data_IF_962025323948
#
_entry.id   IF_962025323948
#
_cell.length_a   1.000
_cell.length_b   1.000
_cell.length_c   1.000
_cell.angle_alpha   90.00
_cell.angle_beta   90.00
_cell.angle_gamma   90.00
#
_symmetry.space_group_name_H-M   'P 1'
#
loop_
_entity.id
_entity.type
_entity.pdbx_description
1 polymer ?
#
# COMPACT_ATOMS: atom_id res chain seq x y z
N UNK A 1 -3.91 -23.69 16.92
CA UNK A 1 -2.90 -23.00 15.86
C UNK A 1 -1.80 -22.02 16.80
N UNK A 2 -0.53 -22.62 16.66
CA UNK A 2 0.80 -22.29 17.45
C UNK A 2 1.12 -20.19 16.87
N UNK A 3 0.61 -19.89 18.04
CA UNK A 3 1.45 -18.25 17.58
C UNK A 3 2.10 -17.74 16.84
N UNK A 4 3.06 -18.88 16.20
CA UNK A 4 4.16 -18.30 15.53
C UNK A 4 3.33 -18.42 14.23
N UNK A 5 2.54 -19.32 13.88
CA UNK A 5 1.58 -19.06 12.52
C UNK A 5 1.02 -18.16 12.09
N UNK A 6 0.40 -17.24 13.27
CA UNK A 6 -0.88 -16.08 12.83
C UNK A 6 0.16 -14.74 12.47
N UNK A 7 1.59 -14.75 12.76
CA UNK A 7 2.28 -13.67 12.49
C UNK A 7 3.42 -13.77 11.53
N UNK A 8 3.97 -15.13 10.84
CA UNK A 8 4.63 -15.34 10.18
C UNK A 8 3.76 -15.40 8.76
N UNK A 9 2.44 -16.12 8.63
CA UNK A 9 1.61 -16.11 7.75
C UNK A 9 1.70 -14.24 6.96
N UNK A 10 1.17 -13.95 7.73
CA UNK A 10 0.60 -11.84 7.42
C UNK A 10 2.24 -11.67 6.50
N UNK A 11 3.48 -11.86 7.36
CA UNK A 11 4.62 -11.09 7.39
C UNK A 11 5.45 -11.59 5.36
N UNK A 12 4.73 -13.05 5.85
CA UNK A 12 5.49 -14.02 4.86
C UNK A 12 4.25 -13.18 3.06
N UNK A 13 3.67 -12.71 3.42
CA UNK A 13 2.21 -12.53 2.34
C UNK A 13 2.88 -10.86 2.39
N UNK A 14 3.47 -10.08 3.29
CA UNK A 14 4.11 -8.71 2.67
C UNK A 14 5.17 -9.15 2.21
N UNK A 15 6.41 -10.23 2.16
CA UNK A 15 7.50 -10.22 2.07
C UNK A 15 7.29 -10.37 0.28
N UNK A 16 6.46 -10.99 -0.11
CA UNK A 16 6.01 -11.86 -1.19
C UNK A 16 5.25 -10.59 -2.06
N UNK A 17 4.32 -9.52 -1.28
CA UNK A 17 4.16 -8.35 -2.71
C UNK A 17 5.01 -7.58 -2.40
N UNK A 18 5.98 -7.10 -1.64
CA UNK A 18 7.12 -6.35 -2.24
C UNK A 18 8.14 -7.33 -3.03
N UNK A 19 8.32 -8.27 -3.08
CA UNK A 19 9.03 -9.24 -4.08
C UNK A 19 8.09 -8.93 -5.29
N UNK A 20 7.09 -9.63 -5.29
CA UNK A 20 6.40 -9.20 -6.69
C UNK A 20 6.35 -8.05 -7.27
N UNK A 21 6.65 -7.27 -6.50
CA UNK A 21 6.47 -5.38 -7.11
C UNK A 21 7.53 -5.50 -7.60
N UNK A 22 8.89 -5.88 -7.17
CA UNK A 22 9.99 -5.64 -7.52
C UNK A 22 10.41 -5.98 -8.94
N UNK A 23 9.88 -7.54 -8.90
CA UNK A 23 9.83 -8.59 -9.83
C UNK A 23 9.10 -7.85 -11.14
N UNK A 24 7.56 -7.05 -10.81
CA UNK A 24 6.65 -6.46 -11.93
C UNK A 24 7.83 -5.54 -12.04
N UNK A 25 8.32 -4.36 -11.59
CA UNK A 25 8.99 -3.29 -11.89
C UNK A 25 10.30 -3.58 -12.73
N UNK A 26 10.82 -4.95 -12.48
CA UNK A 26 11.93 -4.80 -13.04
C UNK A 26 11.52 -5.99 -14.88
N UNK A 27 10.82 -6.06 -14.73
CA UNK A 27 9.70 -6.65 -15.93
C UNK A 27 8.92 -5.52 -16.99
N UNK A 28 8.77 -5.04 -16.23
CA UNK A 28 7.93 -3.97 -16.82
C UNK A 28 8.60 -2.16 -16.64
N UNK A 29 9.70 -1.86 -16.89
CA UNK A 29 10.43 -0.68 -16.78
C UNK A 29 10.07 0.54 -16.31
N UNK A 30 8.73 0.04 -15.57
CA UNK A 30 8.29 1.33 -14.78
C UNK A 30 8.94 2.12 -13.71
N UNK A 31 10.44 1.63 -13.20
CA UNK A 31 10.79 2.06 -12.76
C UNK A 31 12.58 2.86 -13.12
N UNK A 32 12.40 2.91 -14.60
CA UNK A 32 13.54 3.40 -15.38
C UNK A 32 13.95 5.03 -15.89
N UNK A 33 14.87 5.54 -16.38
CA UNK A 33 14.74 6.64 -16.17
C UNK A 33 13.76 7.30 -17.45
N UNK A 34 13.46 8.32 -17.00
CA UNK A 34 12.77 9.00 -18.46
C UNK A 34 13.35 10.05 -18.83
N UNK A 35 13.53 9.90 -20.37
CA UNK A 35 13.99 11.45 -20.81
C UNK A 35 13.61 12.54 -20.87
N UNK A 36 12.51 12.56 -20.37
CA UNK A 36 11.84 14.05 -20.32
C UNK A 36 10.69 14.12 -18.87
N UNK A 37 10.88 15.01 -18.25
CA UNK A 37 10.59 14.91 -16.68
C UNK A 37 10.24 14.02 -16.28
N UNK A 38 11.48 13.88 -15.58
CA UNK A 38 12.24 12.27 -14.57
C UNK A 38 11.62 13.09 -13.67
N UNK A 39 10.74 12.46 -12.49
CA UNK A 39 10.90 13.28 -11.02
C UNK A 39 11.34 12.48 -10.17
N UNK A 40 12.93 11.55 -10.55
CA UNK A 40 13.50 11.05 -10.13
C UNK A 40 12.95 9.31 -9.52
N UNK A 41 14.41 8.67 -8.76
CA UNK A 41 14.09 7.15 -8.36
C UNK A 41 12.87 7.33 -6.99
N UNK A 42 13.07 8.59 -6.23
CA UNK A 42 11.83 8.23 -5.31
C UNK A 42 10.97 7.99 -5.53
N UNK A 43 10.43 8.93 -6.61
CA UNK A 43 9.29 9.00 -6.83
C UNK A 43 8.98 7.77 -7.80
N UNK A 44 9.77 7.40 -8.82
CA UNK A 44 9.39 6.01 -9.59
C UNK A 44 9.93 4.57 -8.55
N UNK A 45 10.08 4.60 -7.31
CA UNK A 45 10.18 3.60 -6.07
C UNK A 45 8.52 4.41 -5.96
N UNK A 46 8.38 4.67 -5.22
CA UNK A 46 7.47 5.81 -3.88
C UNK A 46 6.50 5.20 -4.74
N UNK A 47 6.16 5.52 -6.01
CA UNK A 47 4.49 5.57 -6.29
C UNK A 47 3.89 4.15 -6.14
N UNK A 48 4.95 3.02 -6.91
CA UNK A 48 4.25 1.75 -6.91
C UNK A 48 4.66 1.10 -5.43
N UNK A 49 5.21 1.75 -4.87
CA UNK A 49 4.87 1.02 -3.30
C UNK A 49 3.54 1.91 -2.44
N UNK A 50 3.49 3.06 -2.97
CA UNK A 50 2.00 3.75 -2.47
C UNK A 50 1.49 2.77 -2.47
N UNK A 51 1.13 2.57 -3.95
CA UNK A 51 -0.20 2.13 -4.70
C UNK A 51 0.05 0.50 -4.32
N UNK A 52 0.51 -0.33 -4.03
CA UNK A 52 0.74 -1.34 -3.24
C UNK A 52 0.07 -1.75 -2.08
N UNK A 53 0.42 -0.63 -1.22
CA UNK A 53 -0.04 -0.36 0.06
C UNK A 53 -1.85 -0.03 -0.20
N UNK A 54 -1.32 1.00 -0.68
CA UNK A 54 -2.86 0.87 -1.31
C UNK A 54 -4.26 0.35 -1.35
N UNK A 55 -3.75 -0.77 -2.26
CA UNK A 55 -4.43 -1.93 -2.96
C UNK A 55 -4.37 -3.15 -1.35
N UNK A 56 -3.50 -2.97 -0.80
CA UNK A 56 -3.13 -4.36 0.35
C UNK A 56 -4.22 -3.59 1.59
N UNK A 57 -4.41 -2.51 1.48
CA UNK A 57 -5.16 -2.03 2.82
C UNK A 57 -6.42 -1.67 2.38
N UNK A 58 -6.94 -1.44 0.94
CA UNK A 58 -8.32 -1.65 0.43
C UNK A 58 -8.36 -3.65 0.16
N UNK A 59 -7.99 -4.52 -0.25
CA UNK A 59 -8.22 -6.02 0.36
C UNK A 59 -8.05 -6.04 1.53
N UNK A 60 -7.63 -5.78 2.60
CA UNK A 60 -8.02 -6.20 4.18
C UNK A 60 -9.35 -5.41 4.35
N UNK A 61 -9.37 -3.93 4.41
CA UNK A 61 -10.42 -3.31 4.94
C UNK A 61 -11.70 -3.93 4.27
N UNK A 62 -11.84 -4.08 2.63
CA UNK A 62 -13.16 -5.10 2.08
C UNK A 62 -13.25 -6.17 2.57
N UNK A 63 -11.83 -6.82 2.47
CA UNK A 63 -12.10 -8.29 3.00
C UNK A 63 -12.87 -8.77 4.40
N UNK A 64 -12.38 -7.99 5.42
CA UNK A 64 -12.90 -8.02 6.49
C UNK A 64 -14.42 -7.23 7.13
N UNK A 65 -14.67 -6.60 6.28
CA UNK A 65 -15.76 -6.01 5.85
C UNK A 65 -17.06 -6.83 5.84
N UNK A 66 -16.28 -7.49 4.50
CA UNK A 66 -17.67 -8.42 3.77
C UNK A 66 -17.96 -9.57 4.58
N UNK A 67 -16.55 -10.07 5.47
CA UNK A 67 -16.64 -11.35 6.33
C UNK A 67 -17.17 -10.70 7.59
N UNK A 68 -17.24 -9.66 7.67
CA UNK A 68 -18.25 -9.49 9.24
C UNK A 68 -19.45 -9.36 8.43
N UNK A 69 -19.84 -8.79 7.82
CA UNK A 69 -21.57 -8.71 7.21
C UNK A 69 -22.41 -9.62 6.82
N UNK A 70 -21.70 -10.90 5.97
CA UNK A 70 -22.01 -12.15 5.64
C UNK A 70 -21.58 -13.43 6.12
N UNK A 71 -20.06 -13.46 6.82
CA UNK A 71 -19.57 -14.80 7.36
C UNK A 71 -19.95 -14.63 8.84
N UNK A 72 -20.13 -13.76 9.36
CA UNK A 72 -19.56 -13.54 10.90
C UNK A 72 -20.91 -13.36 11.66
N UNK A 73 -21.54 -13.78 13.19
CA UNK A 73 -22.26 -13.85 13.76
C UNK A 73 -22.25 -11.89 14.80
N UNK A 74 -23.08 -11.01 14.76
CA UNK A 74 -22.43 -9.72 15.18
C UNK A 74 -22.25 -10.06 16.80
N UNK A 75 -23.36 -10.98 17.58
CA UNK A 75 -22.62 -11.09 18.98
C UNK A 75 -21.49 -11.98 19.44
N UNK A 76 -20.79 -12.06 18.35
CA UNK A 76 -19.71 -13.25 18.59
C UNK A 76 -18.34 -12.33 18.42
N UNK A 77 -17.29 -12.62 19.41
CA UNK A 77 -16.17 -11.86 18.95
C UNK A 77 -15.28 -11.94 18.20
N UNK A 78 -15.55 -12.84 17.24
CA UNK A 78 -14.84 -12.99 15.96
C UNK A 78 -14.93 -11.72 15.10
N UNK A 79 -16.59 -11.20 14.94
CA UNK A 79 -16.76 -10.28 14.09
C UNK A 79 -16.40 -8.94 14.93
N UNK A 80 -16.03 -8.98 16.19
CA UNK A 80 -15.37 -7.52 16.71
C UNK A 80 -13.76 -7.10 16.24
N UNK A 81 -13.28 -9.17 16.06
CA UNK A 81 -11.49 -8.81 15.60
C UNK A 81 -11.92 -8.41 13.96
N UNK A 82 -12.77 -8.22 12.81
CA UNK A 82 -12.89 -8.24 11.72
C UNK A 82 -13.17 -7.04 11.56
N UNK A 83 -13.89 -6.28 12.88
CA UNK A 83 -13.93 -4.21 12.15
C UNK A 83 -12.80 -3.83 12.61
N UNK A 84 -12.26 -4.65 13.85
CA UNK A 84 -10.66 -4.08 14.47
C UNK A 84 -9.50 -3.98 13.09
N UNK A 85 -9.67 -5.05 12.56
CA UNK A 85 -8.82 -5.32 11.10
C UNK A 85 -9.05 -4.14 10.11
N UNK A 86 -10.80 -4.15 9.99
CA UNK A 86 -11.49 -2.98 8.60
C UNK A 86 -10.82 -1.77 9.35
N UNK A 87 -10.49 -1.30 10.42
CA UNK A 87 -10.29 0.04 11.33
C UNK A 87 -9.12 -0.28 10.89
N UNK A 88 -7.98 -0.80 11.44
CA UNK A 88 -6.39 -0.91 11.13
C UNK A 88 -6.62 -0.77 9.60
N UNK A 89 -6.66 -1.50 9.06
CA UNK A 89 -6.25 -1.16 7.35
C UNK A 89 -7.25 0.16 6.61
N UNK A 90 -8.16 0.44 7.18
CA UNK A 90 -8.61 1.97 6.47
C UNK A 90 -7.82 2.69 6.80
N UNK A 91 -6.80 2.62 8.22
CA UNK A 91 -6.14 3.90 8.88
C UNK A 91 -4.58 3.92 7.71
N UNK A 92 -4.23 2.89 7.41
CA UNK A 92 -3.46 2.25 6.62
C UNK A 92 -3.48 2.79 5.40
N UNK A 93 -4.62 2.78 4.56
CA UNK A 93 -5.21 2.94 3.41
C UNK A 93 -5.28 4.71 3.24
N UNK A 94 -5.54 5.51 4.74
CA UNK A 94 -5.12 6.85 4.15
C UNK A 94 -3.90 7.31 4.01
N UNK A 95 -2.98 6.92 4.92
CA UNK A 95 -1.80 7.22 4.87
C UNK A 95 -1.26 6.85 3.45
N UNK A 96 -1.49 6.03 2.94
CA UNK A 96 -1.04 5.24 1.65
C UNK A 96 -1.57 5.85 0.62
N UNK A 97 -3.31 6.20 0.77
CA UNK A 97 -4.23 7.19 -0.48
C UNK A 97 -3.21 8.24 -0.78
N UNK A 98 -2.93 9.22 0.59
CA UNK A 98 -2.41 10.46 0.76
C UNK A 98 -0.86 10.50 0.22
N UNK A 99 0.59 9.46 -0.09
CA UNK A 99 1.23 8.95 -0.38
C UNK A 99 1.15 9.32 -1.60
N UNK A 100 0.10 8.04 -2.18
CA UNK A 100 0.15 7.77 -3.57
C UNK A 100 -0.70 9.25 -4.01
N UNK A 101 -1.16 9.78 -4.09
CA UNK A 101 -1.62 10.96 -4.55
C UNK A 101 -0.49 12.16 -4.77
N UNK A 102 0.21 12.25 -3.27
CA UNK A 102 1.67 13.36 -3.26
C UNK A 102 2.42 12.97 -4.12
N UNK A 103 3.15 11.82 -4.33
CA UNK A 103 3.56 11.30 -5.62
C UNK A 103 2.89 11.38 -6.87
N UNK A 104 1.77 10.85 -7.40
CA UNK A 104 1.42 11.19 -8.26
C UNK A 104 1.33 12.65 -8.82
N UNK A 105 1.16 14.21 -7.71
CA UNK A 105 1.63 14.94 -8.07
C UNK A 105 2.99 15.15 -8.36
N UNK A 106 3.90 14.63 -8.02
CA UNK A 106 5.51 14.87 -8.39
C UNK A 106 5.67 14.58 -9.97
N UNK A 107 4.86 13.35 -10.22
CA UNK A 107 5.06 12.33 -11.14
C UNK A 107 4.58 12.94 -12.30
N UNK A 108 3.68 13.94 -12.07
CA UNK A 108 2.85 14.31 -13.49
C UNK A 108 3.30 15.92 -13.65
N UNK A 109 3.80 16.60 -12.25
CA UNK A 109 4.36 17.91 -12.28
C UNK A 109 5.81 17.90 -13.41
N UNK A 110 6.45 16.83 -13.14
CA UNK A 110 8.24 16.73 -13.90
C UNK A 110 8.81 17.26 -13.44
N UNK A 111 8.81 18.24 -12.34
CA UNK A 111 10.00 18.45 -11.34
C UNK A 111 10.31 17.89 -10.46
N UNK A 112 11.55 17.48 -10.18
CA UNK A 112 12.40 16.80 -9.10
C UNK A 112 12.12 17.16 -7.72
N UNK A 113 11.63 16.02 -6.54
CA UNK A 113 11.76 16.20 -5.71
C UNK A 113 12.71 16.86 -5.00
N UNK A 114 12.25 18.48 -4.70
CA UNK A 114 13.49 19.43 -4.38
C UNK A 114 13.24 19.74 -2.80
N UNK A 115 14.39 19.73 -1.92
CA UNK A 115 13.67 20.36 -0.24
C UNK A 115 14.76 21.74 -0.36
N UNK A 116 15.19 22.11 -1.76
CA UNK A 116 15.36 23.55 -1.60
C UNK A 116 14.67 24.73 -1.36
N UNK A 117 15.27 25.89 -0.66
CA UNK A 117 14.17 27.16 -0.35
C UNK A 117 13.63 28.14 -1.73
N UNK A 118 14.04 27.25 -2.58
CA UNK A 118 12.71 27.96 -3.96
C UNK A 118 11.06 27.81 -3.83
N UNK A 119 11.03 26.45 -2.85
CA UNK A 119 10.13 26.11 -2.71
C UNK A 119 9.15 26.22 -1.08
N UNK A 120 10.66 26.61 -0.43
CA UNK A 120 10.16 27.09 0.95
C UNK A 120 9.77 28.68 1.43
#
# INVERSE_FOLDING_TARGET
MPRTLRVIAPAVLLALTLVSLFVGLALGGAADERTVADPGDVVRFGLPVARALVNLSMAGMIGSLVMAVWALAVDRPESRVAMDLASGSAAVLTVAATASLLFTYIDVSGEPFATDAVYG
#
